data_IF_214795716089
#
_entry.id   IF_214795716089
#
_cell.length_a   1.000
_cell.length_b   1.000
_cell.length_c   1.000
_cell.angle_alpha   90.00
_cell.angle_beta   90.00
_cell.angle_gamma   90.00
#
_symmetry.space_group_name_H-M   'P 1'
#
loop_
_entity.id
_entity.type
_entity.pdbx_description
1 polymer ?
#
# COMPACT_ATOMS: atom_id res chain seq x y z
N UNK A 1 -7.97 -32.70 13.64
CA UNK A 1 -8.04 -31.57 12.96
C UNK A 1 -6.38 -31.24 12.01
N UNK A 2 -6.58 -31.56 10.66
CA UNK A 2 -5.59 -30.96 9.56
C UNK A 2 -5.09 -29.32 10.31
N UNK A 3 -4.13 -28.88 10.54
CA UNK A 3 -3.77 -27.69 10.17
C UNK A 3 -3.56 -27.29 9.43
N UNK A 4 -4.89 -26.28 8.53
CA UNK A 4 -4.67 -25.48 6.99
C UNK A 4 -3.14 -24.48 6.85
N UNK A 5 -2.23 -25.53 7.03
CA UNK A 5 -0.81 -24.24 6.74
C UNK A 5 -0.79 -23.10 5.87
N UNK A 6 -1.93 -22.87 4.89
CA UNK A 6 -2.18 -21.53 3.73
C UNK A 6 -2.90 -20.98 4.89
N UNK A 7 -3.68 -21.38 5.68
CA UNK A 7 -5.05 -20.57 6.24
C UNK A 7 -3.63 -19.64 7.63
N UNK A 8 -2.96 -20.48 7.87
CA UNK A 8 -1.42 -19.80 8.65
C UNK A 8 -0.80 -18.82 8.16
N UNK A 9 -0.22 -18.94 6.94
CA UNK A 9 0.65 -18.54 6.08
C UNK A 9 -0.25 -17.55 5.84
N UNK A 10 -1.64 -16.89 5.22
CA UNK A 10 -1.95 -15.98 4.74
C UNK A 10 -2.56 -15.03 5.94
N UNK A 11 -3.03 -15.88 7.37
CA UNK A 11 -3.15 -14.73 8.81
C UNK A 11 -1.42 -14.25 8.97
N UNK A 12 -0.87 -14.68 8.83
CA UNK A 12 0.98 -13.95 9.49
C UNK A 12 1.31 -13.04 8.39
N UNK A 13 0.88 -13.28 6.90
CA UNK A 13 1.31 -12.14 6.12
C UNK A 13 0.02 -11.19 6.44
N UNK A 14 -1.01 -11.14 6.46
CA UNK A 14 -1.94 -10.32 6.74
C UNK A 14 -1.99 -9.40 7.94
N UNK A 15 -1.07 -10.03 9.32
CA UNK A 15 -0.85 -9.30 10.66
C UNK A 15 0.35 -8.83 10.07
N UNK A 16 1.14 -9.08 9.11
CA UNK A 16 2.24 -8.45 8.93
C UNK A 16 2.42 -6.82 8.01
N UNK A 17 0.97 -7.03 7.43
CA UNK A 17 0.15 -5.97 6.28
C UNK A 17 0.38 -4.84 7.37
N UNK A 18 -0.96 -5.41 8.91
CA UNK A 18 -1.10 -4.93 9.51
C UNK A 18 -0.73 -3.98 10.31
N UNK A 19 0.35 -4.76 10.72
CA UNK A 19 1.32 -3.86 11.50
C UNK A 19 2.42 -2.70 10.57
N UNK A 20 2.40 -2.91 9.49
CA UNK A 20 2.91 -1.81 8.79
C UNK A 20 2.36 -0.70 8.51
N UNK A 21 0.76 -0.90 8.41
CA UNK A 21 -0.25 0.23 8.27
C UNK A 21 -0.15 0.96 9.68
N UNK A 22 -0.26 -0.13 10.59
CA UNK A 22 -0.34 0.82 12.47
C UNK A 22 0.59 1.28 12.21
N UNK A 23 1.91 1.05 11.94
CA UNK A 23 2.99 1.88 11.97
C UNK A 23 3.17 3.40 11.35
N UNK A 24 2.64 3.09 10.17
CA UNK A 24 2.32 4.24 9.28
C UNK A 24 1.57 5.05 9.91
N UNK A 25 -0.09 4.41 10.23
CA UNK A 25 -0.96 5.73 11.48
C UNK A 25 -0.30 6.07 11.85
N UNK A 26 0.38 5.69 12.82
CA UNK A 26 1.30 6.26 14.20
C UNK A 26 2.59 7.23 13.52
N UNK A 27 2.99 6.91 12.98
CA UNK A 27 4.09 7.74 12.69
C UNK A 27 3.29 9.53 11.96
N UNK A 28 2.63 8.99 10.70
CA UNK A 28 1.69 10.43 10.37
C UNK A 28 1.15 10.90 11.42
N UNK A 29 0.32 10.48 12.50
CA UNK A 29 -0.20 10.80 13.37
C UNK A 29 0.65 11.95 14.46
N UNK A 30 2.16 11.24 14.63
CA UNK A 30 2.78 11.47 15.18
C UNK A 30 3.57 13.21 14.42
N UNK A 31 3.62 12.84 13.42
CA UNK A 31 4.66 14.09 12.45
C UNK A 31 3.35 15.20 12.30
N UNK A 32 4.10 16.97 12.95
CA UNK A 32 2.69 17.57 12.01
C UNK A 32 3.22 18.06 10.82
N UNK A 33 2.34 18.76 9.85
CA UNK A 33 2.22 19.28 8.40
C UNK A 33 3.62 19.81 8.15
N UNK A 34 4.32 20.70 9.05
CA UNK A 34 5.49 21.19 8.55
C UNK A 34 6.68 20.42 8.88
N UNK A 35 6.73 18.92 9.21
CA UNK A 35 7.46 18.06 9.40
C UNK A 35 7.48 17.42 8.31
N UNK A 36 6.03 16.77 7.90
CA UNK A 36 5.87 16.17 6.48
C UNK A 36 5.76 16.98 5.61
N UNK A 37 6.07 18.52 5.22
CA UNK A 37 6.57 19.32 4.20
C UNK A 37 8.35 19.29 3.83
N UNK A 38 8.64 18.61 4.80
CA UNK A 38 10.40 18.61 4.50
C UNK A 38 11.16 17.41 3.88
N UNK A 39 11.74 17.54 3.24
CA UNK A 39 12.73 16.28 2.28
C UNK A 39 12.91 15.37 3.73
N UNK A 40 12.77 14.55 3.64
CA UNK A 40 13.69 12.80 4.53
C UNK A 40 14.59 13.59 4.59
N UNK A 41 15.99 13.67 3.67
CA UNK A 41 17.16 14.21 3.76
C UNK A 41 17.30 14.92 2.64
N UNK A 42 18.22 15.92 2.21
CA UNK A 42 18.91 16.55 1.54
C UNK A 42 19.15 16.14 -0.11
N UNK A 43 17.76 16.93 -0.66
CA UNK A 43 17.75 16.11 -2.25
C UNK A 43 17.06 15.46 -2.45
N UNK A 44 16.03 14.26 -1.31
CA UNK A 44 15.10 13.32 -1.35
C UNK A 44 13.61 13.86 -1.40
N UNK A 45 13.10 12.63 -1.48
CA UNK A 45 11.28 13.19 -0.93
C UNK A 45 10.71 13.79 -0.42
N UNK A 46 9.99 14.57 0.08
CA UNK A 46 8.97 15.13 1.17
C UNK A 46 8.35 13.86 1.56
N UNK A 47 8.42 13.96 3.20
CA UNK A 47 7.16 12.86 4.28
C UNK A 47 5.66 12.90 3.31
N UNK A 48 5.44 14.34 2.80
CA UNK A 48 3.95 14.38 2.13
C UNK A 48 3.67 13.94 0.55
N UNK A 49 5.21 13.44 0.39
CA UNK A 49 4.80 12.65 -0.61
C UNK A 49 5.09 11.73 -0.96
N UNK A 50 6.04 10.67 -0.50
CA UNK A 50 5.76 9.70 0.73
C UNK A 50 4.51 9.20 1.31
N UNK A 51 4.04 9.48 1.71
CA UNK A 51 2.26 9.58 2.43
C UNK A 51 1.56 9.45 0.93
N UNK A 52 1.33 10.62 0.10
CA UNK A 52 0.73 10.18 -1.05
C UNK A 52 1.20 9.09 -2.34
N UNK A 53 2.59 9.15 -2.11
CA UNK A 53 2.59 7.84 -2.60
C UNK A 53 2.07 6.57 -2.21
N UNK A 54 2.49 6.19 -1.11
CA UNK A 54 1.68 4.81 -0.40
C UNK A 54 0.17 4.47 -0.33
N UNK A 55 -0.36 5.93 -0.11
CA UNK A 55 -1.84 6.31 -0.40
C UNK A 55 -2.08 5.53 -1.91
N UNK A 56 -1.49 6.27 -3.01
CA UNK A 56 -1.65 6.01 -4.44
C UNK A 56 -1.57 4.43 -4.37
N UNK A 57 -0.51 3.55 -4.16
CA UNK A 57 0.19 2.39 -4.41
C UNK A 57 -0.89 1.45 -3.61
N UNK A 58 -1.43 1.93 -2.54
CA UNK A 58 -2.35 0.75 -2.07
C UNK A 58 -3.66 1.07 -2.73
N UNK A 59 -4.47 2.11 -3.13
CA UNK A 59 -5.56 2.23 -4.06
C UNK A 59 -5.18 1.93 -5.27
N UNK A 60 -4.34 1.35 -6.38
CA UNK A 60 -4.21 0.60 -7.39
C UNK A 60 -3.99 -1.15 -6.78
N UNK A 61 -4.46 -1.29 -5.52
CA UNK A 61 -4.26 -2.75 -5.36
C UNK A 61 -5.71 -3.28 -5.54
N UNK A 62 -6.67 -2.00 -5.82
CA UNK A 62 -8.53 -2.97 -5.82
C UNK A 62 -8.33 -3.15 -7.51
N UNK A 63 -7.77 -2.65 -8.49
CA UNK A 63 -7.61 -3.12 -10.02
C UNK A 63 -6.98 -4.05 -10.16
N UNK A 64 -5.71 -4.42 -9.65
CA UNK A 64 -4.58 -5.29 -9.96
C UNK A 64 -5.35 -7.03 -9.08
N UNK A 65 -5.93 -6.57 -8.20
CA UNK A 65 -6.53 -7.93 -7.42
C UNK A 65 -8.02 -7.88 -7.88
N UNK A 66 -8.89 -7.32 -8.92
CA UNK A 66 -9.75 -7.52 -9.43
C UNK A 66 -11.10 -6.82 -8.70
N UNK A 67 -10.92 -6.03 -7.59
CA UNK A 67 -11.96 -5.77 -6.83
C UNK A 67 -12.21 -4.44 -6.91
N UNK A 68 -12.47 -3.89 -8.14
CA UNK A 68 -13.02 -2.52 -8.79
C UNK A 68 -12.07 -1.63 -9.06
N UNK A 69 -12.25 -0.83 -9.53
CA UNK A 69 -11.71 0.70 -9.63
C UNK A 69 -10.72 1.30 -8.97
N UNK A 70 -10.00 2.34 -8.62
CA UNK A 70 -9.54 2.99 -7.41
C UNK A 70 -10.44 3.98 -7.40
N UNK A 71 -9.70 4.54 -6.13
CA UNK A 71 -11.26 5.73 -5.28
C UNK A 71 -10.33 6.44 -5.42
N UNK A 72 -9.44 6.99 -5.35
CA UNK A 72 -8.38 8.34 -5.98
C UNK A 72 -7.66 8.06 -7.57
N UNK A 73 -8.39 7.74 -8.44
CA UNK A 73 -7.06 7.67 -9.96
C UNK A 73 -6.29 8.96 -10.11
N UNK A 74 -7.03 9.93 -9.74
CA UNK A 74 -5.98 11.12 -9.94
C UNK A 74 -4.60 11.44 -9.22
N UNK A 75 -4.69 10.63 -8.13
CA UNK A 75 -2.98 10.68 -7.10
C UNK A 75 -2.24 9.60 -8.08
N UNK A 76 -2.20 8.83 -9.28
CA UNK A 76 -1.90 7.55 -9.68
C UNK A 76 -0.53 9.24 -10.65
N UNK A 77 -0.95 10.13 -11.39
CA UNK A 77 -0.31 11.00 -11.99
C UNK A 77 1.01 11.81 -10.85
N UNK A 78 0.61 12.31 -9.61
CA UNK A 78 0.75 12.85 -8.68
C UNK A 78 1.81 12.17 -7.75
N UNK A 79 1.78 11.24 -7.78
CA UNK A 79 2.45 10.22 -6.75
C UNK A 79 3.28 8.87 -7.11
N UNK A 80 2.76 8.62 -8.77
CA UNK A 80 3.76 7.94 -8.85
C UNK A 80 4.31 8.01 -10.39
N UNK A 81 3.89 8.64 -11.41
CA UNK A 81 3.78 8.82 -12.59
C UNK A 81 5.29 9.89 -12.78
N UNK A 82 4.48 11.00 -11.36
CA UNK A 82 5.72 12.20 -11.14
C UNK A 82 6.70 12.00 -9.92
N UNK A 83 7.50 12.40 -10.36
CA UNK A 83 8.29 12.66 -8.86
C UNK A 83 7.85 13.21 -8.25
N UNK A 84 8.64 13.42 -6.98
CA UNK A 84 8.02 15.11 -5.75
C UNK A 84 8.44 16.09 -6.36
N UNK A 85 9.32 16.73 -7.13
CA UNK A 85 9.59 17.94 -7.72
C UNK A 85 9.28 18.35 -9.41
N UNK A 86 8.51 17.78 -9.08
CA UNK A 86 7.73 17.64 -10.82
C UNK A 86 6.92 19.21 -10.84
N UNK A 87 6.33 19.97 -9.78
CA UNK A 87 6.03 21.13 -9.62
C UNK A 87 4.06 20.82 -9.66
N UNK A 88 3.86 19.53 -9.28
CA UNK A 88 2.11 19.14 -9.31
C UNK A 88 2.21 19.59 -7.56
N UNK A 89 0.54 20.17 -7.65
CA UNK A 89 0.02 20.51 -6.17
C UNK A 89 -0.25 19.22 -5.57
N UNK A 90 0.25 19.34 -4.14
CA UNK A 90 -0.08 18.18 -3.55
C UNK A 90 -1.93 18.11 -2.85
N UNK A 91 -2.76 17.37 -2.35
CA UNK A 91 -3.69 17.53 -1.43
C UNK A 91 -3.53 18.15 -0.33
N UNK A 92 -4.08 18.46 0.29
CA UNK A 92 -3.97 18.93 2.22
C UNK A 92 -3.81 17.49 2.99
N UNK A 93 -2.40 17.85 3.78
CA UNK A 93 -2.05 16.56 4.58
C UNK A 93 -3.13 16.12 5.26
N UNK A 94 -4.54 16.46 6.22
CA UNK A 94 -5.73 16.70 6.31
C UNK A 94 -6.53 15.42 5.21
N UNK A 95 -6.27 15.95 4.17
CA UNK A 95 -7.19 15.05 3.30
C UNK A 95 -6.71 13.85 2.73
N UNK A 96 -5.18 13.82 2.48
CA UNK A 96 -4.15 12.46 2.32
C UNK A 96 -4.43 11.34 3.62
N UNK A 97 -4.68 11.94 5.11
CA UNK A 97 -5.27 10.67 5.82
C UNK A 97 -6.24 10.67 5.61
N UNK A 98 -7.33 11.56 5.59
CA UNK A 98 -8.72 10.80 4.96
C UNK A 98 -8.58 9.88 4.00
N UNK A 99 -7.99 10.12 2.97
CA UNK A 99 -8.30 9.43 1.86
C UNK A 99 -7.32 8.12 2.57
N UNK A 100 -6.16 7.73 3.24
CA UNK A 100 -5.35 6.65 3.55
C UNK A 100 -6.57 5.69 4.24
N UNK A 101 -7.44 6.52 5.06
CA UNK A 101 -8.55 5.57 6.17
C UNK A 101 -8.92 5.37 5.25
N UNK A 102 -9.81 5.62 4.19
CA UNK A 102 -10.58 4.95 3.31
C UNK A 102 -10.71 3.90 2.19
N UNK A 103 -9.47 4.43 2.09
CA UNK A 103 -8.63 2.77 1.27
C UNK A 103 -8.32 2.03 2.33
N UNK A 104 -7.75 2.39 3.44
CA UNK A 104 -7.69 1.10 4.03
C UNK A 104 -8.15 0.26 4.83
N UNK A 105 -9.67 1.28 4.95
CA UNK A 105 -11.25 0.29 5.28
C UNK A 105 -11.58 -0.58 4.79
N UNK A 106 -11.41 -0.33 3.38
CA UNK A 106 -11.83 -1.05 1.89
C UNK A 106 -10.91 -1.87 1.93
N UNK A 107 -9.76 -1.66 1.87
CA UNK A 107 -9.05 -3.14 1.04
C UNK A 107 -9.28 -4.10 2.46
N UNK A 108 -9.48 -3.53 3.84
CA UNK A 108 -9.98 -4.88 5.21
C UNK A 108 -10.77 -5.50 4.61
N UNK A 109 -11.91 -4.36 4.09
CA UNK A 109 -13.43 -5.22 4.03
C UNK A 109 -12.70 -6.69 3.00
N UNK A 110 -12.34 -6.60 1.91
CA UNK A 110 -11.84 -6.97 1.15
C UNK A 110 -10.81 -8.27 1.77
N UNK A 111 -10.30 -7.98 2.67
CA UNK A 111 -8.93 -9.20 3.14
C UNK A 111 -9.96 -10.33 4.23
N UNK A 112 -11.00 -9.60 4.91
CA UNK A 112 -11.48 -10.47 5.64
C UNK A 112 -12.43 -11.31 5.21
N UNK A 113 -12.68 -11.07 3.73
CA UNK A 113 -13.90 -11.78 2.74
C UNK A 113 -12.97 -12.69 1.45
N UNK A 114 -11.65 -12.55 1.53
CA UNK A 114 -11.07 -13.12 0.44
C UNK A 114 -10.96 -14.79 1.09
N UNK A 115 -11.39 -15.78 -0.27
CA UNK A 115 -10.69 -17.71 0.42
C UNK A 115 -9.16 -17.09 0.31
N UNK A 116 -9.19 -18.24 1.07
CA UNK A 116 -7.84 -18.81 0.57
C UNK A 116 -7.44 -19.36 -0.89
N UNK A 117 -8.19 -20.18 -1.44
CA UNK A 117 -8.16 -20.31 -2.92
C UNK A 117 -8.06 -18.67 -3.92
N UNK A 118 -8.98 -17.54 -3.55
CA UNK A 118 -8.88 -16.39 -4.13
C UNK A 118 -7.25 -15.15 -3.76
N UNK A 119 -6.81 -16.02 -2.40
CA UNK A 119 -5.32 -15.39 -2.38
C UNK A 119 -4.64 -16.25 -2.93
N UNK A 120 -4.59 -17.36 -3.25
CA UNK A 120 -3.48 -18.29 -4.11
C UNK A 120 -3.65 -18.01 -5.58
N UNK A 121 -4.35 -17.08 -6.15
CA UNK A 121 -5.61 -17.30 -7.48
C UNK A 121 -4.36 -15.78 -8.26
N UNK A 122 -3.97 -15.90 -9.16
CA UNK A 122 -3.20 -15.12 -10.03
C UNK A 122 -4.00 -13.55 -9.78
N UNK A 123 -3.00 -12.55 -9.73
CA UNK A 123 -3.15 -10.75 -10.29
C UNK A 123 -3.77 -10.44 -11.82
N UNK A 124 -4.79 -9.47 -11.95
CA UNK A 124 -4.97 -9.23 -13.04
C UNK A 124 -3.65 -8.63 -14.57
N UNK A 125 -2.89 -8.26 -13.26
CA UNK A 125 -1.57 -8.01 -14.13
C UNK A 125 -1.04 -9.57 -14.52
N UNK A 126 -1.33 -10.58 -14.11
CA UNK A 126 -0.89 -11.92 -14.87
C UNK A 126 -1.69 -12.85 -15.60
N UNK A 127 -1.05 -12.94 -16.85
CA UNK A 127 -1.94 -14.07 -17.53
C UNK A 127 -2.01 -15.07 -17.39
N UNK A 128 -3.31 -15.82 -17.49
CA UNK A 128 -3.50 -17.37 -17.16
C UNK A 128 -2.11 -17.89 -17.21
N UNK A 129 -1.44 -18.07 -18.65
CA UNK A 129 -0.44 -18.69 -18.97
C UNK A 129 0.85 -18.59 -18.29
N UNK A 130 0.96 -17.71 -18.24
CA UNK A 130 1.91 -17.28 -17.21
C UNK A 130 1.65 -18.05 -15.56
N UNK A 131 0.67 -17.90 -15.00
CA UNK A 131 0.37 -18.60 -13.95
C UNK A 131 0.41 -19.57 -13.50
N UNK A 132 -0.18 -20.27 -14.71
CA UNK A 132 -0.10 -22.03 -15.37
C UNK A 132 1.38 -22.17 -14.68
N UNK A 133 2.52 -21.76 -15.48
CA UNK A 133 4.01 -21.91 -15.04
C UNK A 133 4.37 -21.70 -14.12
N UNK A 134 3.72 -20.65 -13.08
CA UNK A 134 4.53 -19.66 -12.36
C UNK A 134 3.72 -18.74 -11.15
N UNK A 135 2.94 -19.83 -10.78
CA UNK A 135 1.71 -20.08 -9.84
C UNK A 135 1.91 -19.00 -8.16
N UNK A 136 3.30 -19.10 -7.59
CA UNK A 136 3.76 -17.79 -6.68
C UNK A 136 3.58 -15.96 -7.68
N UNK A 137 3.25 -16.36 -8.57
CA UNK A 137 2.45 -14.46 -8.92
C UNK A 137 1.06 -14.61 -8.67
N UNK A 138 0.55 -14.80 -7.08
CA UNK A 138 -0.30 -14.36 -6.91
C UNK A 138 -1.02 -13.20 -6.18
N UNK A 139 -2.57 -13.20 -5.45
CA UNK A 139 -2.60 -11.82 -4.60
C UNK A 139 -2.07 -12.00 -3.41
N UNK A 140 -1.92 -12.90 -2.66
CA UNK A 140 -0.83 -12.48 -1.80
C UNK A 140 0.23 -12.88 -1.37
N UNK A 141 1.26 -12.80 -2.77
CA UNK A 141 2.57 -12.12 -3.11
C UNK A 141 2.45 -11.14 -3.16
N UNK A 142 1.99 -10.36 -4.06
CA UNK A 142 1.66 -8.86 -3.98
C UNK A 142 1.46 -8.22 -2.33
N UNK A 143 0.77 -8.79 -1.72
CA UNK A 143 0.75 -7.96 -0.62
C UNK A 143 1.80 -8.39 0.75
N UNK A 144 2.60 -9.26 0.35
CA UNK A 144 3.99 -9.44 0.80
C UNK A 144 5.09 -8.12 0.37
N UNK A 145 5.04 -8.38 -1.27
CA UNK A 145 6.05 -7.28 -2.08
C UNK A 145 5.34 -5.61 -1.39
N UNK A 146 4.06 -5.54 -0.99
CA UNK A 146 3.98 -3.95 -0.53
C UNK A 146 4.01 -3.74 0.26
N UNK A 147 3.64 -5.19 1.51
CA UNK A 147 4.08 -5.00 2.53
C UNK A 147 5.52 -4.51 2.94
N UNK A 148 6.47 -5.24 2.38
CA UNK A 148 8.08 -4.60 2.48
C UNK A 148 8.58 -3.18 1.79
N UNK A 149 7.60 -3.21 0.99
CA UNK A 149 7.62 -1.84 0.13
C UNK A 149 7.14 -0.39 0.72
N UNK A 150 5.95 -0.45 1.62
CA UNK A 150 5.67 -0.05 2.70
C UNK A 150 6.34 0.44 3.92
N UNK A 151 7.33 -0.93 4.27
CA UNK A 151 7.98 -0.84 5.49
C UNK A 151 9.61 -0.07 5.30
N UNK A 152 9.64 -0.39 3.96
CA UNK A 152 10.85 1.09 3.00
C UNK A 152 10.57 2.23 3.30
N UNK A 153 9.28 2.70 3.00
CA UNK A 153 8.82 4.36 3.22
C UNK A 153 8.65 4.52 4.18
N UNK A 154 8.26 3.65 5.31
CA UNK A 154 8.05 4.50 7.01
C UNK A 154 9.38 4.18 7.24
N UNK A 155 10.50 3.78 7.04
CA UNK A 155 11.97 3.51 7.02
C UNK A 155 12.70 5.25 6.67
N UNK A 156 12.16 5.23 5.45
CA UNK A 156 12.65 6.94 5.01
C UNK A 156 11.68 7.80 5.68
N UNK A 157 10.43 8.20 6.17
CA UNK A 157 10.06 9.05 6.94
C UNK A 157 10.35 8.91 8.30
N UNK A 158 10.84 8.47 9.16
CA UNK A 158 11.09 7.87 10.31
C UNK A 158 12.60 9.23 10.40
N UNK A 159 12.80 9.52 9.10
CA UNK A 159 14.30 11.17 8.95
C UNK A 159 13.43 12.06 9.80
N UNK A 160 12.44 12.08 9.70
CA UNK A 160 11.24 13.35 9.78
C UNK A 160 11.03 13.99 11.12
N UNK A 161 10.97 13.07 12.29
CA UNK A 161 11.08 12.72 13.95
C UNK A 161 12.16 13.41 14.11
#
# INVERSE_FOLDING_TARGET
METNNSALLIRMIRMSWDAQNNELNKLINTLNDDQLAKEIAPGKNTGVYLLGHLIAVSDALFPLFGWGEMLYPEMQDVFIESPDKSGHSFPPVAELKLRLNTINTKLNSHFDTTTIEEWLSRHMAVKPEDFATQPHRNKLNVVISRTVHMANHIGQMLLLK
#
